data_IF_033388097571
#
_entry.id   IF_033388097571
#
_cell.length_a   1.000
_cell.length_b   1.000
_cell.length_c   1.000
_cell.angle_alpha   90.00
_cell.angle_beta   90.00
_cell.angle_gamma   90.00
#
_symmetry.space_group_name_H-M   'P 1'
#
loop_
_entity.id
_entity.type
_entity.pdbx_description
1 polymer ?
#
# COMPACT_ATOMS: atom_id res chain seq x y z
N UNK A 1 55.58 39.65 -13.37
CA UNK A 1 55.28 38.26 -13.27
C UNK A 1 53.83 38.86 -12.10
N UNK A 2 52.78 38.11 -12.67
CA UNK A 2 51.64 38.41 -11.52
C UNK A 2 51.20 37.04 -11.41
N UNK A 3 51.18 36.70 -9.86
CA UNK A 3 50.74 34.99 -9.74
C UNK A 3 48.95 35.19 -9.60
N UNK A 4 47.65 34.81 -10.30
CA UNK A 4 46.75 34.60 -10.30
C UNK A 4 46.20 33.88 -9.10
N UNK A 5 45.74 33.64 -8.32
CA UNK A 5 45.20 32.59 -7.22
C UNK A 5 43.63 32.59 -7.57
N UNK A 6 44.02 31.42 -8.23
CA UNK A 6 42.36 30.77 -8.02
C UNK A 6 41.52 30.06 -6.93
N UNK A 7 40.54 30.74 -6.84
CA UNK A 7 39.62 30.51 -5.60
C UNK A 7 38.96 29.40 -6.18
N UNK A 8 39.46 28.11 -5.77
CA UNK A 8 38.15 26.76 -5.57
C UNK A 8 37.00 26.85 -4.69
N UNK A 9 35.82 27.17 -5.32
CA UNK A 9 34.43 27.27 -4.64
C UNK A 9 34.24 25.93 -4.63
N UNK A 10 34.32 25.46 -3.30
CA UNK A 10 33.29 24.33 -2.58
C UNK A 10 31.76 24.45 -3.27
N UNK A 11 31.68 23.75 -3.68
CA UNK A 11 30.08 23.71 -4.17
C UNK A 11 29.17 22.49 -3.25
N UNK A 12 28.62 23.35 -2.29
CA UNK A 12 27.90 22.32 -1.07
C UNK A 12 26.62 21.85 -1.84
N UNK A 13 26.40 21.06 -2.10
CA UNK A 13 25.76 20.01 -2.07
C UNK A 13 24.43 20.16 -1.35
N UNK A 14 23.26 20.96 -1.90
CA UNK A 14 21.86 21.29 -0.86
C UNK A 14 21.39 19.63 -0.64
N UNK A 15 21.59 18.86 0.40
CA UNK A 15 20.53 17.73 0.54
C UNK A 15 19.03 18.64 0.63
N UNK A 16 18.57 19.12 -0.59
CA UNK A 16 17.19 19.38 -0.71
C UNK A 16 16.41 18.05 -1.17
N UNK A 17 15.61 17.68 -0.43
CA UNK A 17 14.69 16.15 -1.06
C UNK A 17 14.35 15.21 -0.02
N UNK A 18 14.03 15.86 1.90
CA UNK A 18 12.76 15.49 2.57
C UNK A 18 11.67 15.93 1.99
N UNK A 19 10.47 15.58 1.18
CA UNK A 19 9.77 16.42 0.37
C UNK A 19 8.86 16.04 1.52
N UNK A 20 8.31 17.19 1.62
CA UNK A 20 7.71 17.75 2.63
C UNK A 20 6.04 16.72 2.10
N UNK A 21 6.01 15.33 3.65
CA UNK A 21 5.16 14.86 4.02
C UNK A 21 4.04 15.73 3.62
N UNK A 22 2.92 16.00 3.50
CA UNK A 22 1.91 16.55 3.68
C UNK A 22 0.60 16.13 4.09
N UNK A 23 0.51 16.88 5.65
CA UNK A 23 0.04 15.88 7.26
C UNK A 23 -1.04 16.40 7.29
N UNK A 24 -1.85 14.82 6.59
CA UNK A 24 -2.99 14.79 6.51
C UNK A 24 -3.74 14.98 7.67
N UNK A 25 -4.31 16.30 8.23
CA UNK A 25 -5.48 16.79 9.20
C UNK A 25 -6.36 15.46 9.92
N UNK A 26 -5.84 15.51 11.33
CA UNK A 26 -6.14 13.92 12.37
C UNK A 26 -5.37 12.63 11.90
N UNK A 27 -4.46 12.37 11.18
CA UNK A 27 -3.82 11.09 11.47
C UNK A 27 -2.78 10.78 12.74
N UNK A 28 -3.54 10.76 13.98
CA UNK A 28 -2.97 10.07 15.30
C UNK A 28 -3.05 9.36 15.47
N UNK A 29 -3.60 8.21 14.65
CA UNK A 29 -4.17 6.89 15.27
C UNK A 29 -2.76 6.23 15.35
N UNK A 30 -2.99 4.12 15.96
CA UNK A 30 -1.67 3.80 15.60
C UNK A 30 -1.37 3.24 14.41
N UNK A 31 -1.52 3.95 13.60
CA UNK A 31 -1.35 3.27 12.11
C UNK A 31 -0.86 4.66 11.41
N UNK A 32 -0.55 5.77 12.43
CA UNK A 32 -0.49 6.86 11.21
C UNK A 32 1.16 7.74 10.55
N UNK A 33 0.77 8.69 9.84
CA UNK A 33 2.18 8.69 9.48
C UNK A 33 3.21 9.12 10.72
N UNK A 34 2.64 9.79 11.96
CA UNK A 34 3.58 10.11 13.01
C UNK A 34 3.96 8.32 13.92
N UNK A 35 3.08 7.41 13.97
CA UNK A 35 3.63 6.43 14.35
C UNK A 35 4.16 5.74 13.54
N UNK A 36 4.06 5.53 12.11
CA UNK A 36 5.44 5.68 10.83
C UNK A 36 6.83 5.53 11.50
N UNK A 37 6.84 7.25 11.65
CA UNK A 37 8.15 7.40 12.47
C UNK A 37 8.61 7.26 13.25
N UNK A 38 7.75 7.11 14.08
CA UNK A 38 8.11 6.65 15.87
C UNK A 38 8.79 5.06 15.53
N UNK A 39 8.19 4.43 15.13
CA UNK A 39 8.78 3.02 14.76
C UNK A 39 9.86 2.60 14.02
N UNK A 40 9.66 3.51 12.92
CA UNK A 40 11.07 3.73 11.72
C UNK A 40 12.56 4.08 12.77
N UNK A 41 12.11 4.90 13.53
CA UNK A 41 13.42 5.95 14.41
C UNK A 41 13.58 4.95 15.73
N UNK A 42 12.42 3.84 16.06
CA UNK A 42 12.84 2.98 17.38
C UNK A 42 13.83 2.53 17.26
N UNK A 43 14.43 3.07 18.43
CA UNK A 43 15.87 2.44 18.99
C UNK A 43 15.81 1.16 18.75
N UNK A 44 16.28 -0.16 18.62
CA UNK A 44 17.31 -0.99 18.92
C UNK A 44 18.81 -0.37 19.02
N UNK A 45 19.43 -0.24 20.73
CA UNK A 45 20.81 0.03 19.98
C UNK A 45 21.84 -0.44 19.60
N UNK A 46 21.47 -1.82 19.31
CA UNK A 46 22.25 -2.68 18.37
C UNK A 46 22.38 -2.47 17.06
N UNK A 47 21.65 -1.69 16.49
CA UNK A 47 21.03 -1.01 15.27
C UNK A 47 20.03 0.07 14.77
N UNK A 48 20.75 1.11 15.36
CA UNK A 48 20.13 2.50 15.49
C UNK A 48 20.37 2.88 13.95
N UNK A 49 19.30 3.09 13.39
CA UNK A 49 18.68 3.43 12.07
C UNK A 49 18.84 2.68 10.49
N UNK A 50 19.09 1.47 10.98
CA UNK A 50 18.95 0.06 10.11
C UNK A 50 17.24 0.22 9.36
N UNK A 51 16.36 0.71 9.88
CA UNK A 51 15.01 0.65 9.23
C UNK A 51 15.02 1.72 8.41
N UNK A 52 15.12 3.03 8.73
CA UNK A 52 15.35 4.11 8.11
C UNK A 52 16.05 4.13 6.61
N UNK A 53 17.70 3.20 6.59
CA UNK A 53 18.23 3.03 6.21
C UNK A 53 17.54 2.50 4.53
N UNK A 54 17.25 1.30 5.08
CA UNK A 54 16.28 0.46 4.27
C UNK A 54 15.03 1.04 3.58
N UNK A 55 13.96 2.11 4.40
CA UNK A 55 13.12 2.73 4.02
C UNK A 55 13.42 3.81 3.09
N UNK A 56 14.31 4.54 3.33
CA UNK A 56 14.95 5.50 2.37
C UNK A 56 15.54 4.56 0.84
N UNK A 57 16.24 3.44 1.07
CA UNK A 57 16.63 2.81 -0.31
C UNK A 57 15.17 1.88 -0.98
N UNK A 58 14.28 1.27 -0.11
CA UNK A 58 12.91 1.29 -0.74
C UNK A 58 12.39 2.35 -1.66
N UNK A 59 12.53 3.76 -0.92
CA UNK A 59 11.76 4.89 -1.41
C UNK A 59 12.80 5.08 -3.16
N UNK A 60 13.93 5.10 -3.17
CA UNK A 60 14.78 4.86 -4.34
C UNK A 60 14.10 3.57 -4.82
N UNK A 61 14.00 2.59 -5.34
CA UNK A 61 13.77 1.50 -5.69
C UNK A 61 12.41 1.81 -6.40
N UNK A 62 11.70 2.45 -5.35
CA UNK A 62 9.98 3.07 -6.04
C UNK A 62 10.20 4.50 -7.20
N UNK A 63 11.12 4.93 -7.01
CA UNK A 63 11.54 5.86 -7.99
C UNK A 63 12.50 5.66 -8.91
N UNK A 64 13.14 4.95 -9.17
CA UNK A 64 13.62 4.01 -10.27
C UNK A 64 12.73 3.09 -11.32
N UNK A 65 11.85 2.50 -10.60
CA UNK A 65 10.61 1.68 -10.95
C UNK A 65 9.69 2.38 -11.59
N UNK A 66 9.65 3.96 -11.39
CA UNK A 66 8.67 5.16 -11.60
C UNK A 66 7.54 4.82 -10.90
N UNK A 67 7.00 4.52 -9.80
CA UNK A 67 5.88 4.25 -9.36
C UNK A 67 5.83 4.83 -7.99
N UNK A 68 6.96 5.91 -7.41
CA UNK A 68 6.79 6.67 -6.31
C UNK A 68 5.47 7.43 -6.09
N UNK A 69 5.11 7.86 -5.15
CA UNK A 69 3.93 8.64 -5.08
C UNK A 69 2.77 8.45 -5.20
N UNK A 70 2.42 6.98 -5.86
CA UNK A 70 1.47 6.45 -6.59
C UNK A 70 0.29 6.24 -5.17
N UNK A 71 0.64 6.19 -4.31
CA UNK A 71 0.65 6.37 -2.74
C UNK A 71 1.14 6.44 -1.97
N UNK A 72 1.29 7.03 -0.42
CA UNK A 72 1.78 7.54 0.40
C UNK A 72 3.32 6.28 0.68
N UNK A 73 4.21 6.22 0.91
CA UNK A 73 5.01 4.84 0.70
C UNK A 73 5.10 4.41 1.83
N UNK A 74 4.92 5.08 2.98
CA UNK A 74 5.11 4.40 4.41
C UNK A 74 4.01 3.58 4.42
N UNK A 75 2.39 4.05 3.65
CA UNK A 75 1.70 3.01 3.89
C UNK A 75 1.84 2.06 3.19
N UNK A 76 2.95 1.30 2.37
CA UNK A 76 3.31 0.11 2.04
C UNK A 76 3.55 -0.90 2.80
N UNK A 77 4.30 -0.07 4.22
CA UNK A 77 4.82 -0.92 5.26
C UNK A 77 3.54 -1.18 6.22
N UNK A 78 2.39 -1.00 5.78
CA UNK A 78 1.03 -0.52 7.30
C UNK A 78 0.76 -2.13 7.46
N UNK A 79 0.89 -2.47 8.45
CA UNK A 79 -0.17 -3.86 8.52
C UNK A 79 -1.55 -3.81 9.00
N UNK A 80 -2.21 -4.17 8.75
CA UNK A 80 -3.96 -3.84 8.99
C UNK A 80 -3.97 -3.94 10.82
N UNK A 81 -4.58 -2.58 10.94
CA UNK A 81 -4.60 -2.00 12.49
C UNK A 81 -5.26 -3.56 13.09
N UNK A 82 -6.46 -3.59 12.78
CA UNK A 82 -7.53 -4.71 13.73
C UNK A 82 -6.41 -6.01 13.32
N UNK A 83 -5.35 -6.53 12.33
CA UNK A 83 -5.01 -7.49 12.91
C UNK A 83 -3.49 -7.63 13.53
N UNK A 84 -3.29 -6.44 13.78
CA UNK A 84 -1.64 -5.88 14.43
C UNK A 84 -2.38 -5.80 16.35
N UNK A 85 -3.68 -5.65 16.31
CA UNK A 85 -4.14 -5.40 17.69
C UNK A 85 -4.76 -6.90 18.04
N UNK A 86 -4.70 -7.35 17.40
CA UNK A 86 -5.54 -8.91 17.55
C UNK A 86 -4.47 -10.13 17.67
N UNK A 87 -3.46 -9.95 16.58
CA UNK A 87 -1.86 -10.66 16.95
C UNK A 87 -0.73 -10.21 17.48
N UNK A 88 -1.27 -9.07 18.10
CA UNK A 88 -0.24 -8.24 19.16
C UNK A 88 0.99 -8.11 18.51
N UNK A 89 0.43 -7.72 17.13
CA UNK A 89 2.34 -6.74 16.48
C UNK A 89 2.45 -5.82 16.37
N UNK A 90 3.38 -5.27 15.98
CA UNK A 90 3.55 -3.75 15.68
C UNK A 90 2.61 -3.20 14.08
N UNK A 91 2.18 -2.29 14.05
CA UNK A 91 1.36 -1.76 13.20
C UNK A 91 1.96 -1.27 11.86
N UNK A 92 3.07 -1.97 11.99
CA UNK A 92 4.21 -1.31 10.18
C UNK A 92 5.22 -3.23 10.55
N UNK A 93 5.41 -3.21 9.32
CA UNK A 93 5.84 -4.37 9.20
C UNK A 93 7.22 -3.99 7.63
N UNK A 94 8.88 -4.23 7.82
CA UNK A 94 9.34 -4.06 6.62
C UNK A 94 9.38 -5.40 5.99
N UNK A 95 8.91 -5.34 4.63
CA UNK A 95 8.68 -7.05 3.48
C UNK A 95 10.19 -7.08 3.72
N UNK A 96 10.72 -8.19 3.15
CA UNK A 96 11.77 -8.59 3.20
C UNK A 96 12.33 -8.11 1.86
N UNK A 97 13.92 -7.75 1.67
CA UNK A 97 14.52 -6.91 0.69
C UNK A 97 14.03 -7.05 -0.78
N UNK A 98 14.53 -8.86 -0.72
CA UNK A 98 14.01 -9.53 -2.12
C UNK A 98 12.68 -9.39 -2.85
N UNK A 99 11.74 -9.24 -1.95
CA UNK A 99 10.74 -8.89 -1.95
C UNK A 99 9.83 -7.53 -2.58
N UNK A 100 10.59 -6.83 -2.11
CA UNK A 100 10.62 -5.26 -2.42
C UNK A 100 9.87 -4.43 -3.64
N UNK A 101 10.33 -4.97 -5.02
CA UNK A 101 10.32 -5.66 -6.51
C UNK A 101 8.70 -5.70 -6.57
N UNK A 102 8.07 -6.93 -5.65
CA UNK A 102 6.75 -7.67 -5.81
C UNK A 102 5.93 -6.67 -5.93
N UNK A 103 5.74 -5.69 -5.22
CA UNK A 103 4.45 -5.07 -5.43
C UNK A 103 4.78 -3.84 -6.79
N UNK A 104 5.31 -3.44 -7.19
CA UNK A 104 5.30 -2.72 -8.48
C UNK A 104 4.56 -2.91 -8.91
N UNK A 105 4.28 -4.04 -10.00
CA UNK A 105 3.13 -4.45 -10.88
C UNK A 105 1.82 -4.15 -10.09
N UNK A 106 1.44 -3.86 -8.87
CA UNK A 106 0.23 -3.57 -8.37
C UNK A 106 0.36 -2.21 -8.27
N UNK A 107 1.34 -1.30 -8.11
CA UNK A 107 1.18 0.09 -7.81
C UNK A 107 0.97 0.87 -9.28
N UNK A 108 1.83 -0.20 -10.46
CA UNK A 108 1.39 0.14 -12.16
C UNK A 108 0.27 -0.39 -12.31
N UNK A 109 -0.82 -1.01 -11.34
CA UNK A 109 -2.43 -1.08 -11.45
C UNK A 109 -3.10 -0.05 -11.06
N UNK A 110 -2.74 0.22 -9.84
CA UNK A 110 -3.41 1.49 -9.09
C UNK A 110 -3.57 2.45 -9.93
N UNK A 111 -2.23 3.29 -10.27
CA UNK A 111 -1.67 4.37 -11.35
C UNK A 111 -2.51 4.64 -12.43
N UNK A 112 -2.68 3.21 -13.11
CA UNK A 112 -2.93 3.29 -14.43
C UNK A 112 -4.37 2.70 -14.78
N UNK A 113 -5.04 2.45 -13.92
CA UNK A 113 -6.45 1.68 -13.28
C UNK A 113 -7.63 2.25 -12.48
N UNK A 114 -7.11 1.78 -11.12
CA UNK A 114 -7.55 2.46 -9.91
C UNK A 114 -7.67 3.71 -9.70
N UNK A 115 -6.94 4.43 -9.94
CA UNK A 115 -6.64 5.84 -8.90
C UNK A 115 -7.86 6.58 -9.99
N UNK A 116 -7.82 6.14 -11.96
CA UNK A 116 -8.80 7.01 -12.56
C UNK A 116 -10.25 6.72 -12.13
N UNK A 117 -10.09 5.76 -11.21
CA UNK A 117 -11.86 5.74 -10.95
C UNK A 117 -12.10 5.76 -9.67
N UNK A 118 -11.60 5.60 -8.90
CA UNK A 118 -11.55 6.12 -7.40
C UNK A 118 -11.21 7.33 -7.17
N UNK A 119 -10.30 7.74 -7.52
CA UNK A 119 -9.52 8.91 -6.51
C UNK A 119 -8.24 8.77 -5.72
N UNK A 120 -7.72 9.21 -4.72
CA UNK A 120 -7.03 8.92 -3.64
C UNK A 120 -7.17 7.91 -3.50
N UNK A 121 -6.11 6.93 -2.90
CA UNK A 121 -6.00 5.62 -2.06
C UNK A 121 -5.51 5.76 -0.81
N UNK A 122 -5.63 5.09 0.50
CA UNK A 122 -4.90 5.12 1.50
C UNK A 122 -4.95 3.14 1.37
N UNK A 123 -3.71 2.75 1.83
CA UNK A 123 -2.83 1.13 1.80
C UNK A 123 -3.06 0.71 3.64
N UNK A 124 -4.30 0.07 3.75
CA UNK A 124 -4.60 -0.27 4.85
C UNK A 124 -3.56 -1.61 4.95
N UNK A 125 -3.23 -2.11 4.27
CA UNK A 125 -2.73 -3.64 4.54
C UNK A 125 -1.66 -3.60 3.16
N UNK A 126 0.06 -3.99 3.42
CA UNK A 126 0.88 -4.40 2.25
C UNK A 126 0.99 -5.46 2.91
N UNK A 127 2.35 -5.72 3.16
CA UNK A 127 3.23 -6.85 3.07
C UNK A 127 2.93 -7.82 4.51
N UNK A 128 2.36 -8.66 4.87
CA UNK A 128 1.98 -9.53 5.24
C UNK A 128 2.62 -10.99 6.04
N UNK A 129 3.55 -11.30 6.92
CA UNK A 129 4.36 -12.00 7.53
C UNK A 129 3.66 -13.02 7.61
N UNK A 130 3.93 -14.43 7.33
CA UNK A 130 3.60 -16.01 7.61
C UNK A 130 3.18 -15.70 9.21
N UNK A 131 3.68 -15.41 9.99
CA UNK A 131 2.79 -15.31 11.37
C UNK A 131 1.70 -14.96 11.30
N UNK A 132 1.59 -13.34 10.98
CA UNK A 132 0.24 -12.44 10.85
C UNK A 132 -0.64 -13.45 10.19
N UNK A 133 -0.17 -14.27 9.17
CA UNK A 133 -0.82 -14.71 7.97
C UNK A 133 -1.84 -16.01 8.74
N UNK A 134 -1.13 -16.76 9.72
CA UNK A 134 -1.68 -17.69 10.54
C UNK A 134 -2.21 -17.09 11.34
N UNK A 135 -2.00 -16.28 12.33
CA UNK A 135 -2.90 -15.55 13.10
C UNK A 135 -4.76 -15.18 12.93
N UNK A 136 -4.33 -15.20 11.69
CA UNK A 136 -6.50 -14.19 11.21
C UNK A 136 -6.61 -15.48 10.13
N UNK A 137 -5.58 -16.68 10.28
CA UNK A 137 -6.84 -17.21 9.16
C UNK A 137 -6.51 -17.11 7.50
N UNK A 138 -5.41 -16.65 6.79
CA UNK A 138 -5.27 -16.16 5.79
C UNK A 138 -4.89 -17.30 4.77
N UNK A 139 -5.24 -16.71 3.68
CA UNK A 139 -5.26 -17.91 2.81
C UNK A 139 -3.52 -18.11 2.71
N UNK A 140 -3.54 -20.06 2.44
CA UNK A 140 -1.64 -20.47 3.06
C UNK A 140 -1.04 -19.90 1.43
N UNK A 141 -1.60 -19.47 0.46
CA UNK A 141 -0.69 -18.96 -0.80
C UNK A 141 -1.55 -17.24 -1.00
N UNK A 142 -1.45 -16.36 0.09
CA UNK A 142 -1.84 -15.31 0.21
C UNK A 142 -0.54 -14.02 -0.66
N UNK A 143 -1.20 -13.37 -1.84
CA UNK A 143 -0.59 -12.80 -2.42
C UNK A 143 0.31 -11.69 -1.66
N UNK A 144 -0.46 -11.24 -0.44
CA UNK A 144 0.26 -10.38 1.13
C UNK A 144 1.71 -11.04 1.43
N UNK A 145 1.97 -12.30 1.39
CA UNK A 145 3.33 -13.26 2.12
C UNK A 145 3.92 -12.47 1.19
N UNK A 146 4.16 -12.24 -0.22
CA UNK A 146 5.21 -11.91 -1.09
C UNK A 146 5.34 -10.86 -1.34
N UNK A 147 4.59 -9.85 -0.69
CA UNK A 147 4.04 -8.33 -1.17
C UNK A 147 3.67 -7.51 -2.26
N UNK A 148 3.05 -8.63 -3.12
CA UNK A 148 2.19 -8.47 -4.57
C UNK A 148 0.98 -8.15 -4.37
N UNK A 149 0.56 -7.56 -2.98
CA UNK A 149 -1.31 -7.25 -3.20
C UNK A 149 -1.12 -5.97 -2.43
N UNK A 150 -2.23 -5.14 -2.34
CA UNK A 150 -2.53 -4.51 -1.16
C UNK A 150 -3.89 -4.65 -0.75
N UNK A 151 -4.11 -4.12 0.25
CA UNK A 151 -5.40 -3.82 0.90
C UNK A 151 -5.30 -2.18 0.95
N UNK A 152 -6.44 -1.78 0.25
CA UNK A 152 -7.11 -0.63 0.06
C UNK A 152 -8.55 -0.31 0.40
N UNK A 153 -8.58 1.71 0.67
CA UNK A 153 -9.42 2.39 1.00
C UNK A 153 -9.75 3.37 0.24
N UNK A 154 -10.54 3.91 -0.41
CA UNK A 154 -11.04 4.93 -1.29
C UNK A 154 -11.86 5.90 -0.27
N UNK A 155 -11.21 7.03 0.67
CA UNK A 155 -11.81 7.95 1.67
C UNK A 155 -12.43 8.74 1.13
N UNK A 156 -12.68 9.14 -0.62
CA UNK A 156 -13.66 9.79 -1.20
C UNK A 156 -14.79 9.57 -1.32
N UNK A 157 -14.68 8.09 -1.73
CA UNK A 157 -16.08 7.18 -1.69
C UNK A 157 -16.52 6.17 -0.59
N UNK A 158 -16.50 6.31 0.69
CA UNK A 158 -16.84 5.80 1.57
C UNK A 158 -18.11 6.24 1.99
N UNK A 159 -18.31 7.31 1.53
CA UNK A 159 -20.64 7.41 1.80
C UNK A 159 -21.05 6.84 0.60
N UNK A 160 -20.91 6.42 -0.16
CA UNK A 160 -21.13 5.69 -1.67
C UNK A 160 -20.98 4.58 -1.96
N UNK A 161 -20.40 3.53 -1.25
CA UNK A 161 -19.59 1.79 -1.39
C UNK A 161 -20.25 1.47 -2.65
N UNK A 162 -21.47 0.94 -2.56
CA UNK A 162 -21.98 0.44 -3.14
C UNK A 162 -21.70 0.62 -5.26
N UNK A 163 -21.77 2.19 -5.30
CA UNK A 163 -21.05 3.02 -6.45
C UNK A 163 -19.82 2.30 -6.36
N UNK A 164 -18.77 2.80 -5.49
CA UNK A 164 -17.29 2.05 -5.29
C UNK A 164 -17.31 0.92 -6.22
N UNK A 165 -18.04 -0.01 -5.85
CA UNK A 165 -17.56 -1.83 -6.26
C UNK A 165 -18.26 -1.56 -7.76
N UNK A 166 -18.91 -1.29 -7.88
CA UNK A 166 -19.99 -1.01 -9.03
C UNK A 166 -18.33 -0.59 -10.16
N UNK A 167 -17.83 0.44 -9.99
CA UNK A 167 -16.76 1.52 -10.70
C UNK A 167 -15.58 0.49 -10.54
N UNK A 168 -15.32 -0.27 -9.87
CA UNK A 168 -14.10 -1.43 -9.92
C UNK A 168 -14.15 -2.51 -10.05
N UNK A 169 -15.59 -3.02 -10.62
CA UNK A 169 -15.99 -4.04 -10.90
C UNK A 169 -15.56 -3.62 -12.63
N UNK A 170 -16.52 -2.90 -12.85
CA UNK A 170 -16.58 -2.06 -14.29
C UNK A 170 -14.81 -1.97 -15.23
N UNK A 171 -14.29 -1.66 -14.34
CA UNK A 171 -13.05 -1.14 -14.38
C UNK A 171 -11.85 -2.42 -15.00
N UNK A 172 -12.06 -3.52 -13.67
CA UNK A 172 -11.62 -4.65 -14.02
C UNK A 172 -11.86 -5.13 -14.95
N UNK A 173 -12.77 -5.26 -15.28
CA UNK A 173 -13.99 -6.29 -16.28
C UNK A 173 -13.15 -5.33 -17.73
N UNK A 174 -13.29 -4.46 -17.93
CA UNK A 174 -12.46 -3.40 -19.44
C UNK A 174 -11.16 -3.58 -19.12
N UNK A 175 -10.34 -3.48 -17.94
CA UNK A 175 -8.84 -3.75 -18.12
C UNK A 175 -8.69 -5.51 -18.67
N UNK A 176 -9.88 -6.58 -18.48
CA UNK A 176 -9.04 -7.84 -19.12
C UNK A 176 -8.50 -8.47 -18.65
N UNK A 177 -8.49 -10.07 -18.87
CA UNK A 177 -7.29 -10.86 -18.69
C UNK A 177 -6.22 -10.34 -18.60
N UNK A 178 -5.84 -9.47 -19.67
CA UNK A 178 -4.07 -8.84 -20.40
C UNK A 178 -3.66 -8.32 -18.69
N UNK A 179 -4.50 -7.69 -18.13
CA UNK A 179 -4.01 -7.05 -17.14
C UNK A 179 -3.48 -7.77 -15.84
N UNK A 180 -3.44 -9.09 -15.66
CA UNK A 180 -3.43 -9.74 -14.64
C UNK A 180 -3.97 -9.22 -13.29
N UNK A 181 -4.93 -8.58 -13.40
CA UNK A 181 -5.51 -7.74 -12.04
C UNK A 181 -6.21 -8.67 -10.84
N UNK A 182 -6.28 -9.11 -10.04
CA UNK A 182 -6.69 -9.80 -9.28
C UNK A 182 -7.71 -8.05 -8.58
N UNK A 183 -9.05 -8.85 -8.10
CA UNK A 183 -9.64 -8.00 -7.51
C UNK A 183 -10.81 -8.95 -6.38
N UNK A 184 -10.20 -8.05 -4.90
CA UNK A 184 -10.94 -8.73 -3.58
C UNK A 184 -12.52 -7.29 -3.51
N UNK A 185 -13.23 -7.87 -4.11
CA UNK A 185 -14.06 -6.78 -3.77
C UNK A 185 -15.05 -7.04 -2.92
N UNK A 186 -14.98 -7.12 -1.88
CA UNK A 186 -15.21 -7.63 -0.02
C UNK A 186 -16.81 -6.76 0.62
N UNK A 187 -17.78 -6.04 -0.99
CA UNK A 187 -18.91 -5.62 -1.11
C UNK A 187 -19.72 -7.12 -0.22
N UNK A 188 -20.73 -6.52 0.69
CA UNK A 188 -22.06 -7.76 0.82
C UNK A 188 -23.52 -6.45 0.95
N UNK A 189 -23.83 -6.74 -0.78
CA UNK A 189 -25.24 -6.43 -0.59
C UNK A 189 -26.18 -6.07 0.27
N UNK A 190 -26.21 -7.58 1.18
CA UNK A 190 -27.67 -8.06 2.10
C UNK A 190 -26.61 -7.55 3.05
N UNK A 191 -26.00 -7.08 3.66
CA UNK A 191 -24.81 -6.36 4.65
C UNK A 191 -23.98 -5.24 4.45
N UNK A 192 -24.37 -4.32 4.24
CA UNK A 192 -23.73 -2.87 3.67
C UNK A 192 -23.09 -2.41 4.56
N UNK A 193 -23.35 -2.83 5.52
CA UNK A 193 -22.31 -2.15 6.89
C UNK A 193 -21.29 -2.86 7.35
N UNK A 194 -21.11 -4.44 6.40
CA UNK A 194 -20.07 -5.04 7.08
C UNK A 194 -18.86 -4.77 6.82
N UNK A 195 -18.64 -3.59 5.75
CA UNK A 195 -17.66 -3.15 5.39
C UNK A 195 -17.70 -1.96 4.94
N UNK A 196 -17.82 -0.94 6.34
CA UNK A 196 -18.27 0.75 6.38
C UNK A 196 -16.65 1.22 5.60
N UNK A 197 -15.72 1.23 5.99
CA UNK A 197 -14.46 1.71 4.80
C UNK A 197 -14.75 1.23 3.72
N UNK A 198 -15.57 0.28 2.88
CA UNK A 198 -15.45 0.02 1.64
C UNK A 198 -13.80 -0.63 1.17
N UNK A 199 -13.33 -1.36 2.46
CA UNK A 199 -12.02 -1.92 1.75
C UNK A 199 -12.35 -3.01 0.72
N UNK A 200 -11.36 -2.74 -0.16
CA UNK A 200 -10.76 -3.86 -1.48
C UNK A 200 -9.56 -4.39 -1.82
N UNK A 201 -8.82 -5.36 -2.27
CA UNK A 201 -7.49 -5.52 -2.72
C UNK A 201 -7.66 -5.82 -3.84
N UNK A 202 -6.55 -5.25 -4.06
CA UNK A 202 -5.54 -5.29 -5.54
C UNK A 202 -4.32 -5.98 -5.73
N UNK A 203 -4.10 -6.92 -6.40
CA UNK A 203 -3.10 -7.31 -6.85
C UNK A 203 -3.01 -7.88 -8.20
N UNK A 204 -1.59 -8.26 -8.75
CA UNK A 204 -1.16 -8.13 -9.77
C UNK A 204 -1.00 -9.74 -10.66
N UNK A 205 -1.45 -10.42 -9.39
CA UNK A 205 -1.50 -12.25 -9.58
C UNK A 205 -2.07 -12.91 -10.26
N UNK A 206 -2.75 -12.33 -11.56
CA UNK A 206 -3.92 -13.03 -12.18
C UNK A 206 -5.24 -12.27 -12.51
N UNK A 207 -5.49 -12.68 -13.24
CA UNK A 207 -6.89 -11.66 -13.80
C UNK A 207 -8.13 -12.70 -13.04
N UNK A 208 -8.44 -12.36 -11.89
CA UNK A 208 -10.25 -13.12 -10.85
C UNK A 208 -10.58 -11.97 -10.03
N UNK A 209 -12.04 -12.49 -9.89
CA UNK A 209 -12.40 -11.36 -8.64
C UNK A 209 -12.81 -12.18 -7.56
N UNK A 210 -13.16 -12.01 -6.33
CA UNK A 210 -13.79 -12.58 -5.28
C UNK A 210 -14.62 -11.41 -4.03
N UNK A 211 -15.33 -11.99 -3.68
CA UNK A 211 -15.88 -11.43 -2.56
C UNK A 211 -15.73 -11.78 -1.02
N UNK A 212 -16.40 -11.48 -0.16
CA UNK A 212 -16.01 -11.64 1.63
C UNK A 212 -15.67 -12.76 2.20
N UNK A 213 -15.87 -13.33 1.23
CA UNK A 213 -15.43 -15.01 1.48
C UNK A 213 -14.09 -15.34 1.60
N UNK A 214 -13.53 -14.92 0.25
CA UNK A 214 -12.23 -15.05 -0.66
C UNK A 214 -12.07 -16.02 -1.42
N UNK A 215 -14.02 -16.21 -1.77
CA UNK A 215 -14.09 -16.95 -3.13
C UNK A 215 -15.12 -16.21 -3.99
N UNK A 216 -14.84 -16.72 -5.33
CA UNK A 216 -15.44 -16.22 -6.23
C UNK A 216 -17.33 -16.61 -6.39
N UNK A 217 -17.56 -17.50 -5.38
CA UNK A 217 -19.06 -17.34 -5.18
C UNK A 217 -19.55 -16.24 -4.46
N UNK A 218 -19.21 -15.26 -3.52
CA UNK A 218 -19.25 -13.88 -3.21
C UNK A 218 -18.88 -13.01 -3.96
N UNK A 219 -18.25 -13.22 -4.66
CA UNK A 219 -18.11 -12.05 -5.82
C UNK A 219 -19.29 -11.27 -6.29
N UNK A 220 -19.21 -9.54 -6.04
CA UNK A 220 -20.61 -9.30 -6.00
C UNK A 220 -20.96 -8.57 -7.47
N UNK A 221 -19.52 -8.57 -8.44
CA UNK A 221 -19.34 -7.92 -9.52
C UNK A 221 -20.68 -7.98 -10.74
N UNK A 222 -21.27 -9.51 -10.66
CA UNK A 222 -22.34 -9.76 -11.89
C UNK A 222 -23.44 -9.35 -11.20
N UNK A 223 -23.71 -9.04 -10.19
CA UNK A 223 -24.91 -7.92 -9.58
C UNK A 223 -25.03 -6.52 -9.53
N UNK A 224 -23.94 -5.72 -9.75
CA UNK A 224 -22.95 -4.63 -9.98
C UNK A 224 -22.92 -4.20 -10.91
N UNK A 225 -22.76 -4.24 -11.84
CA UNK A 225 -22.14 -4.31 -13.01
C UNK A 225 -22.94 -5.19 -14.47
#
# INVERSE_FOLDING_TARGET
MVMSLGLLALAAASLAGVGDMERAPNDTGPSSAGAFNRWLFADNPHNAGWKAQDYAAFQRMLEDEGVAGVVPTWQLWRVDAQYAARCGTAFFAMPPKDQWREVVPALRLLRSKVIPVTGPLEVVSGWRSPAINTCIGGATRSAHLDFKALDLVAPSRASNRRRLFADLCAMQRKAGPGSQMGLGAYYRPDKPEANLEGRFHIDAHGYRTWGFDYTGKTNPCPDLV
#
